data_IF_077499093244
#
_entry.id   IF_077499093244
#
_cell.length_a   1.000
_cell.length_b   1.000
_cell.length_c   1.000
_cell.angle_alpha   90.00
_cell.angle_beta   90.00
_cell.angle_gamma   90.00
#
_symmetry.space_group_name_H-M   'P 1'
#
loop_
_entity.id
_entity.type
_entity.pdbx_description
1 polymer ?
#
# COMPACT_ATOMS: atom_id res chain seq x y z
N UNK A 1 -81.54 17.88 -30.96
CA UNK A 1 -81.26 16.82 -30.46
C UNK A 1 -79.79 17.33 -29.87
N UNK A 2 -79.26 18.24 -30.85
CA UNK A 2 -77.75 18.27 -30.43
C UNK A 2 -77.38 19.63 -29.05
N UNK A 3 -78.13 20.29 -28.55
CA UNK A 3 -77.82 20.69 -27.35
C UNK A 3 -77.48 20.05 -26.14
N UNK A 4 -78.39 19.20 -25.59
CA UNK A 4 -78.04 18.33 -24.53
C UNK A 4 -76.48 17.29 -24.55
N UNK A 5 -76.13 17.19 -25.74
CA UNK A 5 -75.15 16.49 -25.69
C UNK A 5 -73.45 17.92 -25.67
N UNK A 6 -74.27 18.61 -26.27
CA UNK A 6 -73.02 19.90 -25.89
C UNK A 6 -72.67 19.99 -24.31
N UNK A 7 -73.88 19.92 -23.56
CA UNK A 7 -73.93 20.25 -22.09
C UNK A 7 -73.36 19.17 -21.59
N UNK A 8 -73.54 17.64 -21.75
CA UNK A 8 -73.23 16.66 -21.28
C UNK A 8 -71.40 16.80 -21.41
N UNK A 9 -70.80 17.11 -22.94
CA UNK A 9 -69.39 17.13 -23.26
C UNK A 9 -68.61 18.16 -22.43
N UNK A 10 -69.44 19.12 -21.89
CA UNK A 10 -68.77 20.42 -21.02
C UNK A 10 -68.92 19.77 -19.65
N UNK A 11 -69.74 19.78 -19.71
CA UNK A 11 -69.70 18.81 -17.55
C UNK A 11 -68.58 17.64 -17.61
N UNK A 12 -68.20 16.82 -18.60
CA UNK A 12 -67.29 15.80 -18.61
C UNK A 12 -65.96 16.64 -18.71
N UNK A 13 -65.62 18.33 -19.12
CA UNK A 13 -64.41 18.48 -19.51
C UNK A 13 -63.93 19.16 -18.06
N UNK A 14 -64.90 19.66 -17.13
CA UNK A 14 -64.72 20.47 -16.13
C UNK A 14 -64.39 19.55 -14.64
N UNK A 15 -64.43 17.86 -14.62
CA UNK A 15 -64.37 17.20 -14.04
C UNK A 15 -63.28 17.15 -13.95
N UNK A 16 -61.89 17.25 -14.02
CA UNK A 16 -60.28 17.64 -13.45
C UNK A 16 -60.51 17.01 -12.31
N UNK A 17 -61.11 15.92 -11.65
CA UNK A 17 -60.27 15.35 -10.62
C UNK A 17 -58.87 15.52 -10.27
N UNK A 18 -58.40 16.18 -9.39
CA UNK A 18 -56.82 16.44 -9.14
C UNK A 18 -56.13 15.40 -8.65
N UNK A 19 -55.31 14.77 -9.32
CA UNK A 19 -54.63 13.80 -9.32
C UNK A 19 -53.63 13.51 -7.96
N UNK A 20 -54.26 14.00 -6.59
CA UNK A 20 -53.77 13.94 -5.00
C UNK A 20 -53.19 12.53 -4.97
N UNK A 21 -52.94 11.61 -5.64
CA UNK A 21 -51.97 10.50 -5.18
C UNK A 21 -50.47 11.04 -5.56
N UNK A 22 -50.44 12.03 -6.67
CA UNK A 22 -48.87 11.87 -7.31
C UNK A 22 -48.36 13.00 -6.07
N UNK A 23 -49.44 14.09 -5.50
CA UNK A 23 -48.52 14.87 -4.53
C UNK A 23 -47.74 14.30 -3.63
N UNK A 24 -48.07 13.30 -3.01
CA UNK A 24 -48.23 12.80 -1.66
C UNK A 24 -47.08 11.80 -1.99
N UNK A 25 -46.68 11.38 -3.12
CA UNK A 25 -45.26 10.75 -3.78
C UNK A 25 -44.32 11.28 -3.96
N UNK A 26 -44.89 12.69 -4.57
CA UNK A 26 -43.82 13.60 -4.72
C UNK A 26 -43.24 14.07 -3.78
N UNK A 27 -44.25 14.73 -2.62
CA UNK A 27 -43.36 15.30 -1.31
C UNK A 27 -42.62 13.74 -0.54
N UNK A 28 -42.91 12.72 -0.32
CA UNK A 28 -42.08 11.78 0.38
C UNK A 28 -41.03 11.26 -1.09
N UNK A 29 -41.09 12.11 -1.77
CA UNK A 29 -39.51 11.72 -2.92
C UNK A 29 -39.02 12.64 -2.30
N UNK A 30 -39.10 13.89 -2.60
CA UNK A 30 -38.56 15.13 -2.14
C UNK A 30 -37.89 14.85 -0.98
N UNK A 31 -38.31 14.83 0.22
CA UNK A 31 -38.12 14.02 1.52
C UNK A 31 -37.06 13.19 1.67
N UNK A 32 -37.35 12.22 1.28
CA UNK A 32 -36.22 10.81 0.74
C UNK A 32 -34.95 11.38 -0.09
N UNK A 33 -34.60 12.28 -1.13
CA UNK A 33 -34.32 12.87 -1.65
C UNK A 33 -33.30 13.35 -0.75
N UNK A 34 -33.52 14.78 0.32
CA UNK A 34 -33.42 15.67 0.96
C UNK A 34 -32.77 14.96 2.24
N UNK A 35 -33.14 13.53 2.51
CA UNK A 35 -32.49 12.85 3.86
C UNK A 35 -31.19 11.98 2.93
N UNK A 36 -31.66 11.37 1.58
CA UNK A 36 -30.43 10.53 0.73
C UNK A 36 -29.29 11.44 0.66
N UNK A 37 -29.34 13.38 0.27
CA UNK A 37 -28.77 13.89 0.12
C UNK A 37 -27.57 14.60 1.20
N UNK A 38 -28.27 14.73 2.01
CA UNK A 38 -27.55 14.57 3.43
C UNK A 38 -26.49 13.71 3.98
N UNK A 39 -27.11 12.26 3.40
CA UNK A 39 -26.17 11.00 3.94
C UNK A 39 -24.94 11.05 2.97
N UNK A 40 -25.47 11.30 1.30
CA UNK A 40 -24.34 11.48 0.66
C UNK A 40 -23.58 12.77 0.88
N UNK A 41 -23.33 13.81 0.87
CA UNK A 41 -22.92 14.90 1.99
C UNK A 41 -21.80 14.52 3.21
N UNK A 42 -22.53 13.64 3.99
CA UNK A 42 -21.68 13.47 5.18
C UNK A 42 -20.80 12.54 4.71
N UNK A 43 -21.21 11.30 4.08
CA UNK A 43 -20.64 10.02 4.32
C UNK A 43 -19.65 10.00 2.70
N UNK A 44 -20.14 10.96 1.94
CA UNK A 44 -18.90 10.59 0.75
C UNK A 44 -17.99 11.32 1.22
N UNK A 45 -17.34 12.42 1.68
CA UNK A 45 -16.42 13.31 2.17
C UNK A 45 -15.55 12.17 3.23
N UNK A 46 -16.68 11.33 4.25
CA UNK A 46 -15.71 9.94 5.66
C UNK A 46 -15.51 9.43 4.38
N UNK A 47 -16.09 8.96 3.69
CA UNK A 47 -15.19 7.57 2.26
C UNK A 47 -14.31 7.68 1.93
N UNK A 48 -14.05 9.31 1.18
CA UNK A 48 -13.08 9.62 0.38
C UNK A 48 -11.84 9.84 1.10
N UNK A 49 -11.88 10.25 2.39
CA UNK A 49 -10.71 10.39 3.52
C UNK A 49 -10.24 9.42 3.97
N UNK A 50 -11.16 8.73 4.30
CA UNK A 50 -10.47 6.92 4.60
C UNK A 50 -10.09 6.48 3.71
N UNK A 51 -10.25 6.87 2.37
CA UNK A 51 -9.53 5.91 0.50
C UNK A 51 -8.57 6.88 0.70
N UNK A 52 -8.57 7.76 1.14
CA UNK A 52 -6.97 8.90 0.00
C UNK A 52 -6.25 8.75 1.29
N UNK A 53 -6.12 8.43 2.58
CA UNK A 53 -5.40 8.06 3.80
C UNK A 53 -4.91 6.65 3.53
N UNK A 54 -5.81 5.26 3.04
CA UNK A 54 -5.13 4.24 2.91
C UNK A 54 -4.20 4.52 1.45
N UNK A 55 -4.61 5.30 0.85
CA UNK A 55 -4.10 5.04 -0.97
C UNK A 55 -2.59 5.61 -0.78
N UNK A 56 -2.83 6.71 0.44
CA UNK A 56 -1.02 7.66 0.87
C UNK A 56 -0.28 7.07 1.52
N UNK A 57 -0.56 6.01 2.48
CA UNK A 57 0.27 5.40 3.60
C UNK A 57 1.01 4.07 2.73
N UNK A 58 0.74 3.80 1.68
CA UNK A 58 0.67 2.43 1.14
C UNK A 58 1.92 2.33 0.68
N UNK A 59 2.63 3.19 -0.08
CA UNK A 59 4.17 3.66 -0.89
C UNK A 59 4.79 3.40 0.12
N UNK A 60 4.45 4.13 1.72
CA UNK A 60 5.79 4.09 2.42
C UNK A 60 5.80 2.53 3.25
N UNK A 61 4.66 1.86 3.18
CA UNK A 61 4.51 0.09 3.69
C UNK A 61 4.97 -0.48 2.70
N UNK A 62 4.66 -0.45 1.29
CA UNK A 62 5.54 -0.87 0.01
C UNK A 62 6.91 -0.91 -0.13
N UNK A 63 7.55 0.60 0.59
CA UNK A 63 9.22 0.92 0.62
C UNK A 63 9.50 -0.17 1.76
N UNK A 64 8.91 -0.05 3.14
CA UNK A 64 9.06 -0.55 4.04
C UNK A 64 9.24 -2.34 3.94
N UNK A 65 8.30 -2.88 3.54
CA UNK A 65 8.40 -4.63 3.30
C UNK A 65 9.20 -4.70 2.21
N UNK A 66 10.00 -3.76 1.51
CA UNK A 66 10.53 -4.44 0.01
C UNK A 66 12.63 -3.72 0.83
N UNK A 67 12.32 -3.37 1.87
CA UNK A 67 13.86 -2.50 2.27
C UNK A 67 14.17 -1.59 1.27
N UNK A 68 13.57 -0.79 1.19
CA UNK A 68 13.93 0.18 -0.41
C UNK A 68 15.04 1.09 0.53
N UNK A 69 16.14 1.23 -0.39
CA UNK A 69 16.85 2.31 0.19
C UNK A 69 16.95 3.51 0.44
N UNK A 70 15.57 4.29 -0.03
CA UNK A 70 15.21 5.50 -0.15
C UNK A 70 13.79 5.38 0.45
N UNK A 71 13.60 4.52 1.21
CA UNK A 71 11.94 4.23 2.28
C UNK A 71 11.67 5.65 2.72
N UNK A 72 12.93 6.38 3.31
CA UNK A 72 12.58 7.79 4.20
C UNK A 72 12.85 9.41 2.99
N UNK A 73 12.82 8.48 1.96
CA UNK A 73 12.44 9.77 0.71
C UNK A 73 11.24 9.96 0.38
N UNK A 74 10.54 8.25 -0.05
CA UNK A 74 9.39 8.04 -0.18
C UNK A 74 8.39 8.79 0.80
N UNK A 75 8.52 8.31 2.45
CA UNK A 75 8.04 8.86 3.61
C UNK A 75 8.34 10.17 3.40
N UNK A 76 8.98 11.03 3.46
CA UNK A 76 9.10 12.46 3.03
C UNK A 76 8.11 12.76 1.73
N UNK A 77 8.34 12.58 0.69
CA UNK A 77 7.41 12.75 -0.19
C UNK A 77 5.96 12.62 0.03
N UNK A 78 5.85 11.16 0.36
CA UNK A 78 4.11 11.35 1.26
C UNK A 78 3.46 12.39 1.87
N UNK A 79 4.31 12.92 3.43
CA UNK A 79 3.95 13.55 3.91
C UNK A 79 4.17 15.49 3.28
N UNK A 80 4.94 15.37 2.16
CA UNK A 80 5.28 17.02 1.35
C UNK A 80 4.12 16.57 0.46
N UNK A 81 3.43 15.42 0.19
CA UNK A 81 2.22 15.16 -0.83
C UNK A 81 1.18 15.76 -0.23
N UNK A 82 0.81 15.79 1.82
CA UNK A 82 -0.10 16.39 2.14
C UNK A 82 0.03 17.38 2.15
N UNK A 83 1.31 18.13 2.01
CA UNK A 83 1.30 19.71 2.02
C UNK A 83 0.63 20.56 0.89
N UNK A 84 1.40 19.68 -0.04
CA UNK A 84 0.83 19.78 -1.79
C UNK A 84 -0.92 19.58 -2.09
N UNK A 85 -1.83 19.52 -0.84
CA UNK A 85 -3.17 18.79 -1.27
C UNK A 85 -3.30 17.67 -2.12
N UNK A 86 -2.35 16.64 -1.25
CA UNK A 86 -2.11 15.02 -2.24
C UNK A 86 -1.52 14.78 -3.15
N UNK A 87 -1.14 16.31 -4.75
CA UNK A 87 -1.02 15.85 -5.82
C UNK A 87 0.14 15.04 -6.06
N UNK A 88 1.06 14.48 -5.33
CA UNK A 88 2.44 13.84 -5.68
C UNK A 88 1.84 12.68 -5.04
N UNK A 89 0.99 12.42 -4.62
CA UNK A 89 0.92 10.57 -4.42
C UNK A 89 0.95 9.29 -5.65
N UNK A 90 0.87 10.27 -7.05
CA UNK A 90 1.53 8.76 -8.17
C UNK A 90 2.94 9.29 -8.51
N UNK A 91 3.49 10.25 -8.08
CA UNK A 91 5.39 9.85 -8.29
C UNK A 91 5.54 9.04 -6.43
N UNK A 92 5.00 9.12 -5.65
CA UNK A 92 5.16 8.57 -4.59
C UNK A 92 5.37 6.72 -5.01
N UNK A 93 4.67 6.45 -5.57
CA UNK A 93 3.86 5.36 -6.13
C UNK A 93 4.84 4.54 -7.16
N UNK A 94 5.15 5.81 -7.79
CA UNK A 94 6.02 5.38 -9.26
C UNK A 94 7.38 4.90 -8.46
N UNK A 95 7.78 5.84 -7.60
CA UNK A 95 9.15 5.77 -7.03
C UNK A 95 9.22 4.17 -5.66
N UNK A 96 7.92 4.13 -5.40
CA UNK A 96 7.96 3.25 -4.19
C UNK A 96 7.94 1.56 -5.19
N UNK A 97 7.58 1.74 -6.86
CA UNK A 97 7.87 0.37 -7.80
C UNK A 97 9.29 0.66 -8.61
N UNK A 98 9.61 1.61 -8.53
CA UNK A 98 10.87 1.52 -9.34
C UNK A 98 12.48 1.05 -8.38
N UNK A 99 13.26 0.16 -9.23
CA UNK A 99 14.52 -0.19 -8.70
C UNK A 99 15.45 0.82 -8.54
N UNK A 100 16.28 0.78 -7.73
CA UNK A 100 17.19 1.74 -7.51
C UNK A 100 18.43 1.07 -8.31
N UNK A 101 18.87 1.51 -9.83
CA UNK A 101 19.56 0.97 -10.40
C UNK A 101 20.73 1.69 -9.87
N UNK A 102 20.96 3.00 -9.28
CA UNK A 102 22.06 3.68 -9.40
C UNK A 102 22.23 3.17 -7.78
N UNK A 103 21.60 2.79 -6.59
CA UNK A 103 22.17 1.74 -5.45
C UNK A 103 22.91 0.74 -6.03
N UNK A 104 22.18 -0.09 -6.95
CA UNK A 104 22.63 -1.33 -7.05
C UNK A 104 23.72 -1.64 -7.91
N UNK A 105 24.06 -0.11 -8.29
CA UNK A 105 25.52 -0.38 -9.49
C UNK A 105 26.69 -0.09 -8.49
N UNK A 106 26.34 1.19 -7.54
CA UNK A 106 27.26 1.39 -6.05
C UNK A 106 27.31 -0.01 -5.55
N UNK A 107 26.50 -0.56 -5.04
CA UNK A 107 26.19 -1.89 -3.53
C UNK A 107 26.10 -2.99 -3.70
N UNK A 108 25.86 -3.33 -5.00
CA UNK A 108 25.34 -4.43 -5.47
C UNK A 108 23.98 -5.05 -5.41
N UNK A 109 23.47 -4.65 -4.39
CA UNK A 109 22.68 -5.02 -3.69
C UNK A 109 21.44 -3.95 -3.77
N UNK A 110 20.20 -4.25 -4.00
CA UNK A 110 18.91 -3.43 -3.84
C UNK A 110 18.62 -3.01 -2.49
N UNK A 111 18.38 -3.71 -1.39
CA UNK A 111 18.06 -3.46 -0.44
C UNK A 111 18.75 -2.55 0.83
N UNK A 112 18.30 -2.08 1.76
CA UNK A 112 18.63 -1.47 2.51
C UNK A 112 19.62 -2.18 3.65
N UNK A 113 20.13 -1.86 4.43
CA UNK A 113 21.42 -2.25 5.52
C UNK A 113 20.68 -3.26 6.45
N UNK A 114 19.51 -2.40 6.95
CA UNK A 114 18.23 -3.42 7.57
C UNK A 114 17.91 -4.47 7.26
N UNK A 115 18.09 -4.75 6.40
CA UNK A 115 17.51 -5.96 5.54
C UNK A 115 18.75 -7.44 6.14
N UNK A 116 19.85 -7.05 6.02
CA UNK A 116 20.99 -7.84 5.97
C UNK A 116 21.25 -7.88 7.94
N UNK A 117 21.01 -6.78 8.78
CA UNK A 117 21.10 -6.69 10.34
C UNK A 117 19.78 -7.97 10.52
N UNK A 118 18.59 -7.33 10.05
CA UNK A 118 17.55 -8.26 10.22
C UNK A 118 18.05 -9.75 10.19
N UNK A 119 18.09 -10.40 8.81
CA UNK A 119 19.10 -11.37 8.19
C UNK A 119 19.84 -12.06 9.83
N UNK A 120 20.53 -11.23 9.72
CA UNK A 120 21.66 -11.30 11.10
C UNK A 120 21.25 -12.19 12.18
N UNK A 121 20.35 -11.15 12.72
CA UNK A 121 19.43 -11.28 13.95
C UNK A 121 19.20 -12.52 13.80
N UNK A 122 18.24 -13.02 12.63
CA UNK A 122 17.66 -14.27 12.97
C UNK A 122 18.77 -15.63 12.95
N UNK A 123 19.64 -15.36 12.19
CA UNK A 123 21.23 -15.83 12.23
C UNK A 123 21.47 -15.95 13.82
N UNK A 124 21.63 -15.20 14.21
CA UNK A 124 21.96 -15.27 16.00
C UNK A 124 21.62 -15.57 17.18
N UNK A 125 19.62 -15.61 16.58
CA UNK A 125 18.40 -16.35 17.37
C UNK A 125 18.49 -17.48 17.00
N UNK A 126 19.13 -18.70 16.34
CA UNK A 126 19.36 -19.86 16.11
C UNK A 126 17.81 -19.86 15.18
N UNK A 127 17.21 -18.88 14.72
CA UNK A 127 16.02 -19.41 13.81
C UNK A 127 16.04 -19.00 12.23
N UNK A 128 17.49 -19.34 11.50
CA UNK A 128 17.79 -19.21 10.33
C UNK A 128 18.30 -21.07 10.52
N UNK A 129 17.74 -21.24 8.85
CA UNK A 129 18.68 -22.42 8.45
C UNK A 129 20.11 -22.27 8.01
N UNK A 130 20.86 -23.12 7.86
CA UNK A 130 22.09 -23.02 7.80
C UNK A 130 22.24 -22.74 6.07
N UNK A 131 21.46 -22.66 5.09
CA UNK A 131 21.19 -22.82 3.83
C UNK A 131 21.06 -20.89 3.73
N UNK A 132 19.84 -20.83 4.46
CA UNK A 132 19.89 -18.68 4.91
C UNK A 132 21.24 -18.10 4.97
N UNK A 133 21.50 -18.47 6.42
CA UNK A 133 23.39 -18.49 6.60
C UNK A 133 24.18 -18.01 5.65
N UNK A 134 24.47 -19.32 4.89
CA UNK A 134 25.02 -19.26 3.70
C UNK A 134 25.01 -18.32 2.67
N UNK A 135 23.54 -18.25 1.83
CA UNK A 135 23.03 -17.14 1.14
C UNK A 135 23.38 -16.06 1.62
N UNK A 136 22.74 -15.30 2.67
CA UNK A 136 23.48 -14.02 2.97
C UNK A 136 25.14 -13.66 3.23
N UNK A 137 25.95 -14.95 3.76
CA UNK A 137 27.26 -14.94 3.37
C UNK A 137 28.13 -14.68 2.28
N UNK A 138 27.48 -14.77 1.20
CA UNK A 138 27.87 -15.05 0.10
C UNK A 138 27.26 -13.62 -0.44
N UNK A 139 26.27 -13.28 -0.16
CA UNK A 139 25.54 -11.92 -0.82
C UNK A 139 26.37 -10.76 -0.05
N UNK A 140 27.07 -10.91 1.47
CA UNK A 140 27.86 -9.61 1.91
C UNK A 140 29.46 -9.90 1.40
N UNK A 141 29.66 -11.29 1.15
CA UNK A 141 31.03 -11.27 0.47
C UNK A 141 31.53 -10.82 -0.98
N UNK A 142 30.09 -10.84 -1.61
CA UNK A 142 29.79 -10.43 -3.05
C UNK A 142 29.66 -8.58 -3.07
N UNK A 143 29.44 -8.44 -1.80
CA UNK A 143 29.12 -6.47 -1.68
C UNK A 143 30.79 -6.39 -1.48
N UNK A 144 31.36 -7.22 -0.42
CA UNK A 144 32.65 -7.47 0.09
C UNK A 144 33.58 -7.27 -1.25
N UNK A 145 33.92 -8.18 -1.66
CA UNK A 145 34.53 -7.95 -3.34
C UNK A 145 34.52 -6.79 -3.88
N UNK A 146 33.74 -6.28 -4.56
CA UNK A 146 32.75 -4.73 -4.89
C UNK A 146 33.33 -4.08 -3.99
N UNK A 147 33.94 -3.85 -3.00
CA UNK A 147 34.76 -2.83 -2.01
C UNK A 147 33.16 -1.97 -1.60
N UNK A 148 32.15 -2.20 -1.93
CA UNK A 148 30.53 -1.88 -1.41
C UNK A 148 30.19 -2.08 0.18
N UNK A 149 30.75 -2.75 0.77
CA UNK A 149 30.42 -3.42 1.98
C UNK A 149 30.26 -2.53 3.08
N UNK A 150 29.62 -1.61 3.88
CA UNK A 150 29.50 -0.63 4.79
C UNK A 150 30.26 -1.51 6.15
N UNK A 151 30.87 -0.07 6.99
CA UNK A 151 31.56 -0.96 8.11
C UNK A 151 30.73 -1.67 8.95
N UNK A 152 29.43 -1.37 8.98
CA UNK A 152 28.65 -2.19 10.36
C UNK A 152 28.19 -3.80 9.45
N UNK A 153 28.34 -3.95 8.02
CA UNK A 153 28.38 -5.47 7.75
C UNK A 153 29.61 -5.84 7.12
N UNK A 154 30.48 -5.54 7.63
CA UNK A 154 31.78 -6.13 7.78
C UNK A 154 31.74 -6.95 8.98
N UNK A 155 31.25 -6.40 9.98
CA UNK A 155 31.36 -7.07 11.43
C UNK A 155 30.54 -8.05 11.22
N UNK A 156 29.43 -7.90 10.68
CA UNK A 156 28.20 -8.98 10.90
C UNK A 156 28.79 -9.81 9.92
N UNK A 157 29.62 -9.82 8.49
CA UNK A 157 30.14 -10.70 7.72
C UNK A 157 30.95 -11.88 8.78
N UNK A 158 31.80 -11.44 9.69
CA UNK A 158 32.57 -12.05 10.11
C UNK A 158 31.82 -12.84 11.33
N UNK A 159 31.12 -12.52 11.62
CA UNK A 159 30.08 -13.27 12.51
C UNK A 159 29.46 -14.38 12.19
N UNK A 160 29.13 -14.12 10.60
CA UNK A 160 28.20 -15.47 10.03
C UNK A 160 28.92 -16.21 9.43
N UNK A 161 30.34 -15.87 9.22
CA UNK A 161 31.26 -16.86 9.23
C UNK A 161 31.83 -18.00 10.41
N UNK A 162 31.58 -17.45 11.51
CA UNK A 162 31.59 -17.95 12.41
C UNK A 162 30.41 -18.82 12.71
N UNK A 163 29.26 -18.95 13.29
CA UNK A 163 28.19 -19.21 12.62
C UNK A 163 28.10 -20.19 11.57
N UNK A 164 28.66 -19.95 10.44
CA UNK A 164 28.24 -21.01 9.38
C UNK A 164 29.47 -22.30 10.18
N UNK A 165 30.64 -22.09 10.94
CA UNK A 165 31.25 -23.08 10.42
C UNK A 165 31.48 -23.85 12.14
N UNK A 166 30.30 -23.24 12.93
CA UNK A 166 29.17 -24.55 14.09
C UNK A 166 28.51 -24.92 13.85
N UNK A 167 27.69 -24.50 12.78
CA UNK A 167 26.50 -25.63 12.05
C UNK A 167 27.37 -26.17 10.90
N UNK A 168 28.23 -26.35 10.65
CA UNK A 168 28.65 -26.97 9.78
C UNK A 168 28.81 -28.74 10.12
N UNK A 169 28.17 -29.86 9.42
CA UNK A 169 27.97 -30.91 10.30
C UNK A 169 29.66 -31.06 10.32
N UNK A 170 30.17 -32.02 11.12
CA UNK A 170 31.13 -32.86 11.29
C UNK A 170 31.56 -33.91 9.73
N UNK A 171 32.48 -33.27 9.55
CA UNK A 171 33.35 -34.28 8.22
C UNK A 171 32.71 -35.55 7.95
N UNK A 172 31.84 -36.08 7.38
CA UNK A 172 31.66 -37.70 7.43
C UNK A 172 33.24 -38.34 7.01
N UNK A 173 34.05 -38.37 7.81
CA UNK A 173 35.05 -38.76 7.04
C UNK A 173 36.82 -38.65 7.77
N UNK A 174 36.82 -38.73 9.08
CA UNK A 174 37.84 -38.94 9.77
C UNK A 174 37.52 -39.64 11.13
N UNK A 175 37.19 -41.12 11.05
CA UNK A 175 36.80 -41.95 11.86
C UNK A 175 37.17 -43.72 11.69
N UNK A 176 38.20 -43.79 9.98
CA UNK A 176 38.14 -45.28 10.22
C UNK A 176 39.85 -45.02 9.62
N UNK A 177 40.45 -45.73 10.58
CA UNK A 177 41.83 -45.68 9.86
C UNK A 177 42.10 -46.27 11.77
#
# INVERSE_FOLDING_TARGET
MISKRAALLAALLGASVPAHAAFLAGEALDTAADVLAWIVIVLVPIVAIVVFWLVHILPEKIAEHRHHPQQQAIKTLCLLSLVFGGMLWPIAWLWAYTRPVMYRMAYGTERHESYFEEAAAKARAGTSTAEEIRHLREELEAMHARGALPPGLRDLLGELKALHEQTRPPAAGEGAR
#
